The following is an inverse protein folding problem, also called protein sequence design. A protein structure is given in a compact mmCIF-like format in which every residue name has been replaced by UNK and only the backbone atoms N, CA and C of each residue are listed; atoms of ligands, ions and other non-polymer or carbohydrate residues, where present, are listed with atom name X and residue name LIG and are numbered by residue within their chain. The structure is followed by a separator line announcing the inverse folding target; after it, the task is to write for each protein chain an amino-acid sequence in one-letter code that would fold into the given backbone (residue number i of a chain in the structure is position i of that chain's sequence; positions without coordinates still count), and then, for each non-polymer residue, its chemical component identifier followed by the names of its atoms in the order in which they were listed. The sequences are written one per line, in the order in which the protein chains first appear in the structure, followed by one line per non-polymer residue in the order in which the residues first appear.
data_IF_228781969696
#
_entry.id   IF_228781969696
#
_cell.length_a   1.000
_cell.length_b   1.000
_cell.length_c   1.000
_cell.angle_alpha   90.00
_cell.angle_beta   90.00
_cell.angle_gamma   90.00
#
_symmetry.space_group_name_H-M   'P 1'
#
loop_
_entity.id
_entity.type
_entity.pdbx_description
1 polymer ?
#
# COMPACT_ATOMS: atom_id res chain seq x y z
N UNK A 1 20.94 53.45 -44.59
CA UNK A 1 21.92 52.20 -44.09
C UNK A 1 21.29 52.23 -42.37
N UNK A 2 20.85 50.70 -42.63
CA UNK A 2 21.40 49.97 -41.35
C UNK A 2 20.44 48.70 -41.25
N UNK A 3 20.82 47.58 -41.13
CA UNK A 3 20.24 46.82 -41.84
C UNK A 3 19.84 46.22 -40.16
N UNK A 4 18.50 45.50 -39.66
CA UNK A 4 17.78 45.14 -39.06
C UNK A 4 17.86 43.84 -39.05
N UNK A 5 18.38 42.91 -38.75
CA UNK A 5 18.33 41.73 -38.60
C UNK A 5 17.79 41.33 -37.57
N UNK A 6 16.26 40.91 -38.03
CA UNK A 6 14.98 39.93 -37.06
C UNK A 6 15.94 38.94 -36.20
N UNK A 7 15.49 38.61 -35.56
CA UNK A 7 15.93 37.36 -35.03
C UNK A 7 14.36 36.51 -34.45
N UNK A 8 14.16 35.63 -35.38
CA UNK A 8 13.26 34.73 -35.60
C UNK A 8 13.54 34.09 -33.82
N UNK A 9 12.79 33.90 -32.87
CA UNK A 9 13.19 33.28 -31.84
C UNK A 9 12.10 32.01 -31.90
N UNK A 10 12.35 30.48 -32.69
CA UNK A 10 11.85 29.74 -32.78
C UNK A 10 11.44 29.17 -31.44
N UNK A 11 10.42 29.19 -30.84
CA UNK A 11 9.55 28.50 -29.37
C UNK A 11 9.42 27.06 -29.98
N UNK A 12 10.74 26.16 -30.10
CA UNK A 12 10.07 24.73 -29.61
C UNK A 12 9.38 24.39 -28.53
N UNK A 13 7.84 24.38 -28.40
CA UNK A 13 7.01 23.43 -27.64
C UNK A 13 7.20 22.40 -28.13
N UNK A 14 8.16 21.66 -27.12
CA UNK A 14 8.21 20.01 -27.37
C UNK A 14 6.40 19.84 -26.37
N UNK A 15 5.91 19.31 -27.29
CA UNK A 15 4.69 18.89 -26.53
C UNK A 15 5.25 17.17 -26.21
N UNK A 16 5.32 16.92 -24.75
CA UNK A 16 5.34 15.83 -24.17
C UNK A 16 4.17 15.12 -24.49
N UNK A 17 4.06 14.37 -24.80
CA UNK A 17 2.92 13.44 -25.32
C UNK A 17 2.68 12.23 -24.55
N UNK A 18 2.38 12.64 -23.23
CA UNK A 18 1.98 11.44 -22.18
C UNK A 18 1.58 9.97 -22.97
N UNK A 19 2.68 9.18 -23.46
CA UNK A 19 1.74 8.18 -24.04
C UNK A 19 1.11 7.22 -23.24
N UNK A 20 -0.39 7.57 -22.85
CA UNK A 20 -0.69 6.18 -21.99
C UNK A 20 -0.92 5.49 -22.99
N UNK A 21 -0.68 4.20 -22.22
CA UNK A 21 -0.34 3.31 -23.13
C UNK A 21 -1.59 2.83 -23.44
N UNK A 22 -1.72 2.18 -24.93
CA UNK A 22 -3.04 1.93 -25.78
C UNK A 22 -3.52 0.68 -24.84
N UNK A 23 -4.42 1.06 -23.86
CA UNK A 23 -5.51 0.21 -22.99
C UNK A 23 -6.61 -0.31 -24.07
N UNK A 24 -6.76 -1.37 -24.34
CA UNK A 24 -8.30 -1.75 -25.00
C UNK A 24 -9.28 -1.49 -24.00
N UNK A 25 -10.23 -1.39 -25.18
CA UNK A 25 -11.70 -0.83 -24.09
C UNK A 25 -12.37 -1.64 -23.24
N UNK A 26 -11.90 -3.24 -23.33
CA UNK A 26 -11.68 -4.61 -22.72
C UNK A 26 -11.00 -4.42 -21.49
N UNK A 27 -9.82 -3.80 -21.75
CA UNK A 27 -8.68 -3.39 -20.36
C UNK A 27 -9.65 -2.31 -19.43
N UNK A 28 -10.10 -1.65 -20.21
CA UNK A 28 -10.63 -0.56 -19.57
C UNK A 28 -11.71 -0.58 -18.54
N UNK A 29 -12.95 -1.73 -19.61
CA UNK A 29 -13.85 -2.09 -19.03
C UNK A 29 -13.74 -3.06 -17.55
N UNK A 30 -12.64 -3.56 -17.52
CA UNK A 30 -11.89 -4.67 -16.85
C UNK A 30 -11.60 -3.89 -15.02
N UNK A 31 -10.75 -2.80 -16.15
CA UNK A 31 -10.07 -1.91 -14.50
C UNK A 31 -11.30 -1.31 -14.14
N UNK A 32 -12.46 -0.51 -14.71
CA UNK A 32 -13.80 -0.31 -14.20
C UNK A 32 -14.63 -1.49 -13.10
N UNK A 33 -14.68 -2.42 -13.59
CA UNK A 33 -15.18 -3.48 -12.89
C UNK A 33 -14.42 -3.83 -11.96
N UNK A 34 -13.17 -3.87 -11.64
CA UNK A 34 -12.06 -3.77 -10.28
C UNK A 34 -12.28 -2.88 -9.63
N UNK A 35 -11.94 -1.26 -10.30
CA UNK A 35 -12.62 -0.22 -9.36
C UNK A 35 -13.78 -0.08 -8.33
N UNK A 36 -14.73 -0.92 -9.28
CA UNK A 36 -16.07 -0.85 -8.50
C UNK A 36 -16.34 -2.14 -7.68
N UNK A 37 -15.86 -3.19 -8.19
CA UNK A 37 -15.63 -4.72 -6.78
C UNK A 37 -14.88 -4.02 -5.25
N UNK A 38 -13.97 -3.27 -5.61
CA UNK A 38 -12.57 -2.88 -4.59
C UNK A 38 -14.05 -2.04 -3.70
N UNK A 39 -14.19 -0.86 -4.53
CA UNK A 39 -15.17 0.03 -3.40
C UNK A 39 -16.36 -0.49 -2.87
N UNK A 40 -16.91 -1.53 -3.68
CA UNK A 40 -18.09 -2.12 -2.84
C UNK A 40 -17.72 -2.62 -1.47
N UNK A 41 -15.95 -3.45 -1.46
CA UNK A 41 -15.40 -4.27 -0.55
C UNK A 41 -14.73 -3.21 0.43
N UNK A 42 -14.31 -1.72 0.61
CA UNK A 42 -13.98 -1.10 1.13
C UNK A 42 -15.48 -0.67 2.04
N UNK A 43 -16.16 -0.11 1.22
CA UNK A 43 -17.72 0.34 2.08
C UNK A 43 -18.13 -0.51 2.54
N UNK A 44 -17.75 -1.58 2.80
CA UNK A 44 -18.66 -2.57 3.73
C UNK A 44 -18.14 -2.34 5.29
N UNK A 45 -16.67 -1.69 5.30
CA UNK A 45 -15.55 -1.35 6.32
C UNK A 45 -16.18 -0.63 7.15
N UNK A 46 -16.02 -0.76 8.45
CA UNK A 46 -16.58 -0.03 9.57
C UNK A 46 -15.33 1.25 9.54
N UNK A 47 -15.34 2.16 9.60
CA UNK A 47 -14.71 3.48 9.74
C UNK A 47 -13.99 3.91 10.67
N UNK A 48 -14.92 4.13 11.65
CA UNK A 48 -14.97 4.23 12.98
C UNK A 48 -13.75 2.90 13.61
N UNK A 49 -13.98 1.49 13.19
CA UNK A 49 -13.37 0.47 13.81
C UNK A 49 -11.80 0.32 13.18
N UNK A 50 -11.80 1.23 12.23
CA UNK A 50 -10.23 0.72 11.36
C UNK A 50 -9.73 2.33 12.06
N UNK A 51 -10.54 3.56 12.43
CA UNK A 51 -9.70 4.08 12.97
C UNK A 51 -8.88 4.10 14.49
N UNK A 52 -10.02 2.91 15.11
CA UNK A 52 -9.67 2.24 16.45
C UNK A 52 -8.42 1.03 16.26
N UNK A 53 -8.49 0.42 15.07
CA UNK A 53 -7.44 -0.46 14.63
C UNK A 53 -6.33 -0.09 14.36
N UNK A 54 -5.72 1.17 14.03
CA UNK A 54 -5.15 2.11 13.75
C UNK A 54 -4.25 2.84 14.92
N UNK A 55 -5.10 2.90 15.82
CA UNK A 55 -4.37 4.00 17.22
C UNK A 55 -4.05 2.46 17.75
N UNK A 56 -4.44 1.30 17.64
CA UNK A 56 -4.05 0.32 18.28
C UNK A 56 -2.60 -0.27 17.77
N UNK A 57 -2.44 -0.31 16.44
CA UNK A 57 -1.35 -0.53 15.92
C UNK A 57 -0.16 0.38 15.98
N UNK A 58 -0.59 1.61 16.15
CA UNK A 58 0.71 2.60 16.28
C UNK A 58 0.66 2.74 17.84
N UNK A 59 0.21 2.42 19.13
CA UNK A 59 0.06 2.43 20.54
C UNK A 59 1.37 0.66 20.43
N UNK A 60 0.50 0.02 19.67
CA UNK A 60 1.59 -1.23 19.93
C UNK A 60 2.74 -1.06 19.31
N UNK A 61 3.31 -0.45 18.15
CA UNK A 61 4.37 -0.15 17.43
C UNK A 61 5.82 0.44 18.32
N UNK A 62 4.96 1.65 19.16
CA UNK A 62 5.77 2.76 20.35
C UNK A 62 6.11 1.20 20.94
N UNK A 63 5.29 0.52 22.14
CA UNK A 63 5.60 -0.33 22.49
C UNK A 63 6.88 -1.17 22.04
N UNK A 64 6.75 -1.98 21.20
CA UNK A 64 7.73 -2.86 20.29
C UNK A 64 9.16 -2.43 20.28
N UNK A 65 8.89 -1.01 19.67
CA UNK A 65 10.19 0.06 19.81
C UNK A 65 10.89 0.72 21.11
N UNK A 66 10.53 0.48 22.39
CA UNK A 66 10.72 0.92 23.50
C UNK A 66 10.96 -0.61 24.18
N UNK A 67 10.58 -1.81 23.71
CA UNK A 67 11.29 -2.54 24.56
C UNK A 67 12.38 -2.66 23.75
N UNK A 68 12.33 -2.75 22.08
CA UNK A 68 13.91 -3.00 21.55
C UNK A 68 15.37 -1.45 21.67
N UNK A 69 14.85 -0.46 21.83
CA UNK A 69 15.62 0.09 22.36
C UNK A 69 16.34 0.00 23.78
N UNK A 70 15.40 -0.19 24.76
CA UNK A 70 15.89 -0.92 25.97
C UNK A 70 16.68 -2.36 26.66
N UNK A 71 16.92 -3.28 25.04
CA UNK A 71 17.52 -4.11 24.68
C UNK A 71 16.62 -5.54 25.17
N UNK A 72 15.46 -5.02 25.60
CA UNK A 72 14.48 -6.21 25.69
C UNK A 72 14.06 -6.62 24.41
N UNK A 73 14.76 -7.32 23.83
CA UNK A 73 14.52 -8.18 22.38
C UNK A 73 13.91 -9.13 21.91
N UNK A 74 13.57 -10.27 23.24
CA UNK A 74 12.84 -11.34 23.48
C UNK A 74 11.55 -11.02 23.37
N UNK A 75 11.69 -10.33 24.63
CA UNK A 75 10.15 -9.58 25.10
C UNK A 75 9.48 -8.63 23.99
N UNK A 76 10.09 -7.79 23.24
CA UNK A 76 9.87 -7.33 22.15
C UNK A 76 9.06 -8.29 20.65
N UNK A 77 10.13 -9.51 20.55
CA UNK A 77 9.25 -10.19 19.69
C UNK A 77 8.34 -11.08 19.91
N UNK A 78 8.09 -11.54 21.92
CA UNK A 78 6.82 -12.48 21.93
C UNK A 78 5.68 -11.26 21.52
N UNK A 79 5.84 -9.86 22.16
CA UNK A 79 4.70 -8.85 22.10
C UNK A 79 4.39 -9.17 20.37
N UNK A 80 5.26 -8.85 19.97
CA UNK A 80 4.83 -8.47 18.21
C UNK A 80 4.07 -9.82 18.03
N UNK A 81 4.55 -11.18 18.24
CA UNK A 81 3.74 -12.08 17.67
C UNK A 81 2.19 -11.96 18.38
N UNK A 82 2.57 -11.59 19.46
CA UNK A 82 1.14 -11.75 20.18
C UNK A 82 -0.26 -10.67 19.84
N UNK A 83 0.20 -9.26 19.42
CA UNK A 83 -0.30 -8.41 18.62
C UNK A 83 -0.49 -8.80 17.59
N UNK A 84 -0.09 -9.35 16.65
CA UNK A 84 -0.14 -9.76 15.34
C UNK A 84 -1.25 -10.84 15.46
N UNK A 85 -0.98 -12.01 16.49
CA UNK A 85 -2.63 -13.03 16.36
C UNK A 85 -3.77 -12.26 16.69
N UNK A 86 -3.46 -11.05 17.54
CA UNK A 86 -4.72 -10.58 18.14
C UNK A 86 -5.63 -9.62 16.84
N UNK A 87 -4.24 -8.84 16.05
CA UNK A 87 -4.84 -8.02 14.83
C UNK A 87 -5.36 -9.74 14.10
N UNK A 88 -5.24 -10.07 13.52
CA UNK A 88 -5.58 -11.69 12.63
C UNK A 88 -6.36 -12.04 12.85
N UNK A 89 -7.28 -12.22 14.20
CA UNK A 89 -8.18 -12.66 14.95
C UNK A 89 -9.77 -11.58 14.78
N UNK A 90 -8.99 -10.04 14.76
CA UNK A 90 -10.21 -9.26 14.33
C UNK A 90 -11.31 -8.99 13.65
N UNK A 91 -12.73 -9.71 13.51
CA UNK A 91 -13.62 -9.59 12.39
C UNK A 91 -13.33 -8.39 11.54
N UNK A 92 -12.99 -7.07 11.77
CA UNK A 92 -12.27 -5.71 11.10
C UNK A 92 -11.67 -6.04 9.69
N UNK A 93 -10.51 -6.78 10.55
CA UNK A 93 -9.42 -6.74 10.01
C UNK A 93 -9.20 -7.92 9.01
N UNK A 94 -9.92 -9.27 9.21
CA UNK A 94 -10.28 -10.81 8.60
C UNK A 94 -11.53 -9.64 7.07
N UNK A 95 -12.24 -9.01 7.22
CA UNK A 95 -12.85 -8.29 6.35
C UNK A 95 -11.56 -7.46 5.20
N UNK A 96 -10.59 -6.72 5.45
CA UNK A 96 -9.74 -5.92 4.99
C UNK A 96 -8.75 -6.88 4.19
N UNK A 97 -8.50 -8.53 4.83
CA UNK A 97 -7.92 -9.27 4.08
C UNK A 97 -8.99 -9.85 2.76
N UNK A 98 -10.04 -9.87 3.18
CA UNK A 98 -10.91 -10.71 2.10
C UNK A 98 -10.73 -9.58 0.79
N UNK A 99 -10.55 -7.61 1.10
CA UNK A 99 -10.84 -7.37 0.17
C UNK A 99 -9.36 -7.28 -0.92
N UNK A 100 -8.19 -7.49 0.15
CA UNK A 100 -7.07 -7.75 -0.61
C UNK A 100 -6.86 -9.30 -1.17
N UNK A 101 -7.38 -10.30 -1.07
CA UNK A 101 -7.45 -11.12 -1.69
C UNK A 101 -8.64 -10.88 -3.30
N UNK A 102 -9.19 -10.34 -3.11
CA UNK A 102 -10.42 -9.92 -4.41
C UNK A 102 -9.15 -8.83 -5.24
N UNK A 103 -8.35 -8.34 -4.95
CA UNK A 103 -7.03 -7.25 -5.86
C UNK A 103 -6.36 -8.15 -5.96
N UNK A 104 -5.25 -9.10 -5.03
CA UNK A 104 -4.62 -10.32 -5.54
C UNK A 104 -4.78 -10.87 -6.55
N UNK A 105 -6.05 -11.54 -6.46
CA UNK A 105 -7.19 -12.32 -7.47
C UNK A 105 -6.76 -11.46 -8.68
N UNK A 106 -6.80 -10.43 -9.14
CA UNK A 106 -7.23 -9.46 -10.13
C UNK A 106 -5.70 -9.13 -10.73
N UNK A 107 -4.49 -8.93 -9.74
CA UNK A 107 -3.68 -8.44 -9.92
C UNK A 107 -2.23 -9.54 -9.70
N UNK A 108 -2.05 -10.68 -10.34
CA UNK A 108 -1.26 -11.89 -9.71
C UNK A 108 0.39 -11.61 -10.19
N UNK A 109 0.67 -10.47 -10.55
CA UNK A 109 1.64 -9.86 -10.74
C UNK A 109 2.52 -9.26 -9.70
N UNK A 110 1.36 -8.67 -8.50
CA UNK A 110 1.28 -7.92 -7.26
C UNK A 110 2.08 -8.90 -6.10
N UNK A 111 1.13 -10.35 -6.31
CA UNK A 111 1.59 -11.52 -5.44
C UNK A 111 3.04 -12.01 -5.15
N UNK A 112 3.62 -11.16 -6.22
CA UNK A 112 5.26 -11.84 -6.63
C UNK A 112 5.90 -10.83 -5.95
N UNK A 113 5.47 -9.64 -5.69
CA UNK A 113 6.33 -8.37 -4.63
C UNK A 113 5.86 -8.29 -3.12
N UNK A 114 5.23 -9.72 -2.58
CA UNK A 114 5.20 -9.61 -1.21
C UNK A 114 5.62 -11.13 -1.15
N UNK A 115 6.58 -11.46 -0.38
CA UNK A 115 6.85 -12.62 -0.20
C UNK A 115 6.51 -12.56 1.78
N UNK A 116 5.79 -13.65 2.06
CA UNK A 116 5.26 -13.55 3.13
C UNK A 116 6.40 -14.35 4.25
N UNK A 117 7.18 -15.22 3.51
CA UNK A 117 7.98 -15.92 4.03
C UNK A 117 9.47 -15.24 4.35
N UNK A 118 9.63 -14.36 3.55
CA UNK A 118 10.86 -13.46 4.03
C UNK A 118 10.28 -12.57 5.61
N UNK A 119 8.98 -12.33 5.68
CA UNK A 119 8.88 -11.52 6.51
C UNK A 119 8.65 -12.52 8.42
N UNK A 120 8.85 -13.96 7.83
CA UNK A 120 8.85 -14.96 9.24
C UNK A 120 10.44 -14.79 10.42
N UNK A 121 11.29 -14.75 9.36
CA UNK A 121 13.11 -15.12 9.67
C UNK A 121 13.86 -14.13 10.41
N UNK A 122 12.75 -13.00 10.29
CA UNK A 122 13.33 -11.19 10.59
C UNK A 122 12.88 -11.13 11.98
N UNK A 123 13.84 -11.09 12.84
CA UNK A 123 14.04 -10.18 14.48
C UNK A 123 12.84 -8.61 14.32
N UNK A 124 11.93 -8.74 14.65
CA UNK A 124 11.24 -7.30 15.13
C UNK A 124 11.95 -6.10 14.94
N UNK A 125 13.02 -6.39 15.90
CA UNK A 125 13.75 -4.79 16.18
C UNK A 125 14.81 -5.20 14.89
N UNK A 126 15.16 -5.30 14.47
CA UNK A 126 15.92 -5.71 13.02
C UNK A 126 15.25 -5.04 11.63
N UNK A 127 13.46 -4.90 12.02
CA UNK A 127 12.67 -4.34 10.81
C UNK A 127 12.21 -2.61 11.21
N UNK A 128 12.61 -2.58 12.59
CA UNK A 128 12.84 -0.92 12.62
C UNK A 128 13.22 0.27 12.28
#
# INVERSE_FOLDING_TARGET
MKKLIGSALLLLTAATHAQVPNMSEQDLANMMGMLEGMASCIGQLDEQRLEELGQQAEARGKEIESLCAAGKRDEAQTKAVNHAKEFMADPEYKKIMQCGEVAQSMLPDLADLYDPESADDQHVCDAL
#
